data_IF_598900365770
#
_entry.id   IF_598900365770
#
_cell.length_a   1.000
_cell.length_b   1.000
_cell.length_c   1.000
_cell.angle_alpha   90.00
_cell.angle_beta   90.00
_cell.angle_gamma   90.00
#
_symmetry.space_group_name_H-M   'P 1'
#
loop_
_entity.id
_entity.type
_entity.pdbx_description
1 polymer ?
#
# COMPACT_ATOMS: atom_id res chain seq x y z
N UNK A 1 14.54 0.23 -2.09
CA UNK A 1 13.19 0.60 -1.55
C UNK A 1 12.92 0.68 -3.25
N UNK A 2 11.50 0.08 -3.89
CA UNK A 2 11.01 0.65 -4.78
C UNK A 2 9.62 1.42 -4.98
N UNK A 3 10.38 2.33 -5.63
CA UNK A 3 8.60 3.86 -5.40
C UNK A 3 8.35 3.36 -6.72
N UNK A 4 7.03 3.23 -6.79
CA UNK A 4 5.88 3.25 -7.65
C UNK A 4 5.61 5.01 -7.46
N UNK A 5 5.80 5.46 -9.07
CA UNK A 5 5.71 6.91 -9.49
C UNK A 5 4.42 7.74 -8.73
N UNK A 6 4.35 8.63 -8.13
CA UNK A 6 3.12 9.39 -7.81
C UNK A 6 3.07 10.23 -8.94
N UNK A 7 1.95 10.28 -9.38
CA UNK A 7 1.40 11.65 -10.49
C UNK A 7 1.33 12.88 -9.54
N UNK A 8 1.43 13.80 -9.93
CA UNK A 8 1.82 15.35 -8.71
C UNK A 8 1.11 16.40 -9.42
N UNK A 9 -0.42 16.62 -9.18
CA UNK A 9 -1.09 17.81 -9.13
C UNK A 9 -1.08 18.69 -8.04
N UNK A 10 -1.03 20.03 -8.62
CA UNK A 10 -0.34 21.05 -7.66
C UNK A 10 -1.21 20.99 -6.37
N UNK A 11 -0.13 20.61 -5.76
CA UNK A 11 -0.35 20.22 -3.89
C UNK A 11 -1.09 19.72 -3.69
N UNK A 12 -1.62 18.38 -4.50
CA UNK A 12 -2.16 17.07 -3.43
C UNK A 12 -1.92 15.65 -4.03
N UNK A 13 -1.62 15.05 -3.19
CA UNK A 13 -1.15 13.59 -3.16
C UNK A 13 -2.47 13.18 -3.48
N UNK A 14 -3.17 12.70 -4.44
CA UNK A 14 -4.04 11.45 -4.70
C UNK A 14 -3.28 10.62 -4.40
N UNK A 15 -2.68 10.36 -4.59
CA UNK A 15 -1.88 8.87 -4.34
C UNK A 15 -0.12 8.73 -4.03
N UNK A 16 -0.14 7.77 -3.19
CA UNK A 16 1.43 7.60 -3.02
C UNK A 16 1.14 5.50 -2.80
N UNK A 17 2.33 4.69 -2.97
CA UNK A 17 2.29 3.65 -2.60
C UNK A 17 4.07 2.93 -2.45
N UNK A 18 3.92 2.88 -1.60
CA UNK A 18 5.37 2.44 -0.96
C UNK A 18 5.78 1.38 -0.68
N UNK A 19 6.61 0.29 -1.56
CA UNK A 19 6.53 -1.37 -1.14
C UNK A 19 8.36 -1.50 -0.66
N UNK A 20 8.04 -2.26 0.47
CA UNK A 20 9.14 -2.08 1.68
C UNK A 20 9.82 -3.84 1.44
N UNK A 21 10.78 -4.32 1.17
CA UNK A 21 11.10 -5.50 0.98
C UNK A 21 12.51 -5.49 1.67
N UNK A 22 13.18 -6.83 2.51
CA UNK A 22 14.49 -7.00 3.22
C UNK A 22 14.33 -8.35 3.21
N UNK A 23 15.42 -8.92 3.42
CA UNK A 23 15.72 -9.85 4.09
C UNK A 23 15.17 -11.20 2.43
N UNK A 24 15.63 -10.37 1.23
CA UNK A 24 14.84 -11.62 0.11
C UNK A 24 15.99 -12.23 -0.46
N UNK A 25 17.07 -12.11 -0.31
CA UNK A 25 18.52 -12.48 -1.03
C UNK A 25 18.50 -13.83 -0.83
N UNK A 26 18.25 -14.40 0.33
CA UNK A 26 18.10 -15.71 -0.04
C UNK A 26 16.78 -16.56 -0.68
N UNK A 27 16.33 -15.86 -1.08
CA UNK A 27 15.62 -16.95 -2.01
C UNK A 27 15.51 -16.74 -3.25
N UNK A 28 16.51 -16.04 -3.68
CA UNK A 28 16.98 -15.96 -5.42
C UNK A 28 18.50 -16.43 -5.21
N UNK A 29 18.80 -17.23 -4.01
CA UNK A 29 20.12 -17.88 -3.81
C UNK A 29 21.51 -16.73 -4.22
N UNK A 30 21.06 -15.29 -3.95
CA UNK A 30 21.63 -14.08 -3.59
C UNK A 30 22.45 -14.23 -1.94
N UNK A 31 23.87 -13.62 -2.12
CA UNK A 31 24.14 -13.19 -0.65
C UNK A 31 23.80 -11.71 0.02
N UNK A 32 23.34 -11.59 1.10
CA UNK A 32 22.74 -10.53 1.84
C UNK A 32 23.98 -9.62 1.56
N UNK A 33 23.94 -8.32 1.57
CA UNK A 33 24.56 -7.38 1.76
C UNK A 33 25.23 -7.68 3.38
N UNK A 34 26.81 -6.68 3.43
CA UNK A 34 27.21 -6.79 4.80
C UNK A 34 26.33 -6.02 5.75
N UNK A 35 26.14 -6.70 6.53
CA UNK A 35 25.17 -6.56 8.03
C UNK A 35 23.48 -6.70 7.54
N UNK A 36 23.23 -7.44 6.81
CA UNK A 36 21.84 -7.87 6.31
C UNK A 36 21.50 -9.17 6.53
N UNK A 37 22.69 -10.30 6.92
CA UNK A 37 22.59 -11.52 7.55
C UNK A 37 22.16 -11.89 7.94
N UNK A 38 21.53 -11.30 8.96
CA UNK A 38 20.55 -12.02 10.14
C UNK A 38 19.25 -11.04 10.34
N UNK A 39 19.30 -10.54 9.10
CA UNK A 39 17.82 -9.84 8.43
C UNK A 39 17.05 -10.77 8.90
N UNK A 40 15.82 -10.66 9.35
CA UNK A 40 14.55 -11.56 8.84
C UNK A 40 13.61 -10.86 7.38
N UNK A 41 13.27 -12.10 6.73
CA UNK A 41 12.74 -11.74 5.83
C UNK A 41 11.40 -10.99 5.76
N UNK A 42 11.22 -9.61 4.98
CA UNK A 42 10.26 -8.58 5.35
C UNK A 42 9.70 -8.22 4.02
N UNK A 43 8.68 -8.10 3.99
CA UNK A 43 7.70 -7.20 2.90
C UNK A 43 6.51 -6.55 3.39
N UNK A 44 6.56 -5.33 3.08
CA UNK A 44 5.14 -4.88 3.21
C UNK A 44 4.94 -3.53 2.51
N UNK A 45 3.67 -3.25 2.60
CA UNK A 45 2.97 -1.63 1.80
C UNK A 45 2.43 -1.13 2.33
N UNK A 46 2.99 0.51 2.67
CA UNK A 46 2.70 1.80 2.70
C UNK A 46 1.74 2.19 1.95
N UNK A 47 0.76 3.18 2.19
CA UNK A 47 -0.15 3.74 1.22
C UNK A 47 -0.16 5.09 1.37
N UNK A 48 -0.58 5.77 0.77
CA UNK A 48 -0.69 7.57 1.16
C UNK A 48 -2.31 7.68 0.13
N UNK A 49 -3.67 7.74 0.01
CA UNK A 49 -4.59 8.01 -0.24
C UNK A 49 -4.97 9.07 -0.19
N UNK A 50 -5.31 10.32 -0.92
CA UNK A 50 -6.06 11.97 -1.19
C UNK A 50 -5.30 12.21 0.13
N UNK A 51 -3.73 12.44 0.66
CA UNK A 51 -3.43 12.75 1.81
C UNK A 51 -3.60 12.21 2.97
N UNK A 52 -4.57 10.69 2.64
CA UNK A 52 -4.10 10.02 3.93
C UNK A 52 -3.71 8.93 3.96
N UNK A 53 -2.96 8.99 4.93
CA UNK A 53 -1.32 7.68 5.21
C UNK A 53 -2.64 6.69 5.93
N UNK A 54 -2.56 5.68 4.92
CA UNK A 54 -3.01 4.39 5.16
C UNK A 54 -2.06 3.46 6.55
N UNK A 55 -3.11 2.76 7.12
CA UNK A 55 -2.11 1.65 7.90
C UNK A 55 -1.09 0.59 6.94
N UNK A 56 0.19 0.86 6.98
CA UNK A 56 0.89 -0.09 6.79
C UNK A 56 0.53 -1.86 6.45
N UNK A 57 0.49 -2.33 5.75
CA UNK A 57 -0.36 -3.63 5.85
C UNK A 57 1.31 -4.53 5.25
N UNK A 58 1.51 -5.42 6.53
CA UNK A 58 2.71 -6.24 6.32
C UNK A 58 1.96 -7.51 5.17
N UNK A 59 2.96 -8.17 4.47
CA UNK A 59 2.53 -8.86 3.50
C UNK A 59 3.07 -10.48 4.01
N UNK A 60 4.17 -10.49 4.66
CA UNK A 60 5.01 -11.24 5.38
C UNK A 60 5.74 -11.02 6.54
N UNK A 61 6.46 -11.86 7.08
CA UNK A 61 7.52 -11.06 8.08
C UNK A 61 7.71 -12.88 9.38
N UNK A 62 8.95 -12.70 8.76
CA UNK A 62 10.34 -13.67 8.85
C UNK A 62 9.91 -15.21 7.68
N UNK A 63 10.91 -16.25 7.52
CA UNK A 63 10.82 -16.63 6.55
C UNK A 63 9.52 -17.75 6.81
N UNK A 64 9.45 -18.33 7.58
CA UNK A 64 8.29 -19.04 7.97
C UNK A 64 6.69 -18.43 7.41
N UNK A 65 6.68 -17.78 7.41
CA UNK A 65 5.42 -16.97 7.25
C UNK A 65 5.36 -16.64 5.78
N UNK A 66 6.42 -15.98 5.44
CA UNK A 66 6.90 -16.18 3.75
C UNK A 66 6.27 -17.12 3.19
N UNK A 67 6.98 -18.55 3.59
CA UNK A 67 7.11 -20.11 2.87
C UNK A 67 5.58 -20.45 3.34
N UNK A 68 4.83 -20.25 4.22
CA UNK A 68 3.48 -20.29 4.79
C UNK A 68 2.73 -19.67 3.57
N UNK A 69 2.83 -18.59 2.87
CA UNK A 69 1.62 -17.71 2.26
C UNK A 69 2.32 -18.25 0.48
N UNK A 70 3.74 -18.50 0.36
CA UNK A 70 3.93 -19.25 -0.61
C UNK A 70 3.27 -20.68 -1.11
N UNK A 71 3.30 -21.20 -0.34
CA UNK A 71 2.53 -22.33 0.05
C UNK A 71 0.99 -22.27 -0.31
N UNK A 72 0.51 -20.99 0.25
CA UNK A 72 -1.08 -20.87 0.15
C UNK A 72 -1.33 -19.78 -1.24
N UNK A 73 0.18 -19.45 -1.91
CA UNK A 73 -0.32 -18.60 -3.09
C UNK A 73 -1.71 -19.11 -4.03
N UNK A 74 -2.87 -18.67 -4.22
CA UNK A 74 -3.18 -18.80 -5.54
C UNK A 74 -2.65 -18.27 -6.90
N UNK A 75 -2.91 -18.56 -8.16
CA UNK A 75 -2.84 -17.55 -9.88
C UNK A 75 -4.26 -17.48 -9.36
N UNK A 76 -5.08 -17.28 -8.63
CA UNK A 76 -6.42 -16.27 -8.68
C UNK A 76 -6.19 -14.60 -8.36
N UNK A 77 -7.01 -13.28 -9.19
CA UNK A 77 -6.61 -12.06 -8.49
C UNK A 77 -7.09 -12.26 -7.25
N UNK A 78 -5.93 -11.44 -6.37
CA UNK A 78 -6.76 -10.80 -4.95
C UNK A 78 -6.58 -9.38 -4.53
N UNK A 79 -7.91 -9.36 -4.22
CA UNK A 79 -8.30 -7.91 -4.04
C UNK A 79 -7.32 -7.58 -2.55
N UNK A 80 -6.37 -6.49 -2.53
CA UNK A 80 -5.81 -5.90 -1.39
C UNK A 80 -6.60 -5.00 -0.40
N UNK A 81 -7.13 -3.87 -1.33
CA UNK A 81 -7.83 -3.05 -0.94
C UNK A 81 -9.12 -2.51 -2.00
N UNK A 82 -10.06 -2.59 -0.97
CA UNK A 82 -11.64 -2.14 -1.57
C UNK A 82 -12.51 -1.65 -0.73
N UNK A 83 -12.89 -0.32 -1.11
CA UNK A 83 -13.91 -0.02 -0.31
C UNK A 83 -14.57 1.27 -1.61
N UNK A 84 -15.53 1.92 -0.61
CA UNK A 84 -16.48 3.30 -1.96
C UNK A 84 -16.02 4.22 -0.64
N UNK A 85 -15.53 5.52 -1.71
CA UNK A 85 -15.23 6.99 -1.32
C UNK A 85 -15.77 7.54 -2.13
N UNK A 86 -16.59 8.64 -1.42
CA UNK A 86 -16.98 10.14 -1.34
C UNK A 86 -15.81 11.29 -1.50
N UNK A 87 -15.53 11.36 -2.67
CA UNK A 87 -14.42 12.28 -2.92
C UNK A 87 -15.01 13.51 -2.77
N UNK A 88 -15.94 13.91 -3.12
CA UNK A 88 -16.62 15.15 -3.70
C UNK A 88 -18.25 15.19 -2.64
N UNK A 89 -18.75 15.87 -1.48
CA UNK A 89 -19.79 16.12 -1.39
C UNK A 89 -20.14 17.47 -1.45
N UNK A 90 -20.90 17.96 -2.61
CA UNK A 90 -21.60 19.20 -3.13
C UNK A 90 -22.76 19.00 -2.90
N UNK A 91 -23.21 19.75 -1.89
CA UNK A 91 -24.90 20.14 -1.19
C UNK A 91 -24.94 21.80 -0.86
N UNK A 92 -25.63 22.32 -1.74
CA UNK A 92 -26.52 23.68 -1.48
C UNK A 92 -27.74 23.94 -1.62
N UNK A 93 -28.10 24.08 -0.73
CA UNK A 93 -30.03 24.34 -0.35
C UNK A 93 -29.96 26.22 -0.38
N UNK A 94 -30.51 26.10 -1.66
CA UNK A 94 -31.08 27.61 -1.82
C UNK A 94 -32.38 27.77 -1.59
N UNK A 95 -32.45 28.25 -0.89
CA UNK A 95 -33.71 28.99 -0.04
C UNK A 95 -34.58 29.81 -1.28
N UNK A 96 -35.71 29.43 -2.16
CA UNK A 96 -36.67 30.15 -2.94
C UNK A 96 -37.63 31.81 -2.30
N UNK A 97 -36.74 32.93 -2.41
CA UNK A 97 -37.73 33.71 -1.47
C UNK A 97 -38.90 34.59 -1.81
N UNK A 98 -40.13 34.08 -1.17
CA UNK A 98 -41.38 34.92 -1.48
C UNK A 98 -42.10 33.71 -2.16
N UNK A 99 -42.59 32.72 -1.24
CA UNK A 99 -44.09 32.88 -1.24
C UNK A 99 -44.77 34.22 0.00
N UNK A 100 -45.01 35.79 -0.64
CA UNK A 100 -46.19 36.20 -0.43
C UNK A 100 -46.81 36.77 -1.45
#
# INVERSE_FOLDING_TARGET
>A
MFNISSFTGKGFMWKGVVIEAQGLEALIAATPDEGEENLDSYAGLSALLFDVQLRPVTFFNGYSDLMSKMLSASSDPMSVVKGLLLLIDHSQVIQSAREY
#
